data_IF_988764526797
#
_entry.id   IF_988764526797
#
_cell.length_a   1.000
_cell.length_b   1.000
_cell.length_c   1.000
_cell.angle_alpha   90.00
_cell.angle_beta   90.00
_cell.angle_gamma   90.00
#
_symmetry.space_group_name_H-M   'P 1'
#
loop_
_entity.id
_entity.type
_entity.pdbx_description
1 polymer ?
#
# COMPACT_ATOMS: atom_id res chain seq x y z
N UNK A 1 -23.35 14.66 13.90
CA UNK A 1 -23.01 15.81 14.37
C UNK A 1 -22.13 15.94 15.41
N UNK A 2 -23.57 16.87 16.30
CA UNK A 2 -23.90 17.03 17.53
C UNK A 2 -22.84 16.26 18.83
N UNK A 3 -22.87 14.67 18.67
CA UNK A 3 -22.66 14.59 20.26
C UNK A 3 -21.38 13.61 20.00
N UNK A 4 -20.80 14.07 18.55
CA UNK A 4 -19.10 14.24 18.69
C UNK A 4 -18.94 15.43 18.75
N UNK A 5 -19.31 16.88 18.85
CA UNK A 5 -19.10 18.04 19.27
C UNK A 5 -19.49 17.98 20.88
N UNK A 6 -20.09 17.61 21.63
CA UNK A 6 -20.45 17.80 22.57
C UNK A 6 -19.60 17.10 23.38
N UNK A 7 -19.18 15.79 22.90
CA UNK A 7 -18.03 15.05 23.21
C UNK A 7 -16.68 15.80 23.07
N UNK A 8 -16.03 16.15 22.52
CA UNK A 8 -15.37 16.84 22.45
C UNK A 8 -15.56 17.92 23.27
N UNK A 9 -16.34 18.84 23.75
CA UNK A 9 -16.14 19.35 24.61
C UNK A 9 -16.25 19.22 25.81
N UNK A 10 -17.25 18.31 26.34
CA UNK A 10 -16.57 17.35 27.44
C UNK A 10 -15.15 17.01 28.17
N UNK A 11 -14.55 16.41 26.93
CA UNK A 11 -13.45 15.68 27.37
C UNK A 11 -12.27 16.60 27.49
N UNK A 12 -12.45 17.90 26.72
CA UNK A 12 -11.57 19.32 27.04
C UNK A 12 -11.72 20.52 27.68
N UNK A 13 -12.74 20.23 28.70
CA UNK A 13 -13.48 20.96 29.84
C UNK A 13 -12.07 21.36 30.81
N UNK A 14 -12.14 22.35 31.32
CA UNK A 14 -11.27 22.05 32.85
C UNK A 14 -11.25 21.37 33.21
N UNK A 15 -10.18 20.49 33.54
CA UNK A 15 -10.23 19.18 34.77
C UNK A 15 -11.31 17.80 33.63
N UNK A 16 -11.23 18.25 32.29
CA UNK A 16 -11.86 17.11 31.81
C UNK A 16 -10.53 16.12 31.60
N UNK A 17 -11.42 15.12 30.59
CA UNK A 17 -10.04 13.78 30.12
C UNK A 17 -9.08 14.17 29.47
N UNK A 18 -9.14 15.27 29.03
CA UNK A 18 -7.54 15.43 28.47
C UNK A 18 -6.74 16.36 29.46
N UNK A 19 -6.93 17.17 30.09
CA UNK A 19 -6.90 17.75 30.99
C UNK A 19 -5.96 17.04 32.26
N UNK A 20 -6.63 16.39 32.64
CA UNK A 20 -6.59 14.98 34.10
C UNK A 20 -5.07 14.31 33.43
N UNK A 21 -5.42 13.35 32.25
CA UNK A 21 -4.70 12.98 31.81
C UNK A 21 -3.35 13.02 30.91
N UNK A 22 -3.63 14.92 30.87
CA UNK A 22 -2.00 15.24 30.21
C UNK A 22 -1.89 14.60 28.72
N UNK A 23 -3.27 14.26 28.34
CA UNK A 23 -2.97 13.84 26.66
C UNK A 23 -3.30 14.72 26.17
N UNK A 24 -2.52 14.52 24.69
CA UNK A 24 -2.68 15.59 23.74
C UNK A 24 -3.42 15.12 22.71
N UNK A 25 -4.32 15.67 22.01
CA UNK A 25 -5.17 15.21 20.86
C UNK A 25 -5.14 15.88 19.47
N UNK A 26 -5.19 14.85 19.00
CA UNK A 26 -4.88 15.06 17.66
C UNK A 26 -5.89 14.61 16.77
N UNK A 27 -6.78 15.46 15.85
CA UNK A 27 -7.60 15.10 14.75
C UNK A 27 -7.47 15.08 13.65
N UNK A 28 -7.26 13.89 13.04
CA UNK A 28 -6.83 13.27 11.32
C UNK A 28 -7.92 13.44 10.43
N UNK A 29 -7.58 13.34 9.47
CA UNK A 29 -8.82 12.88 7.86
C UNK A 29 -9.10 14.28 7.36
N UNK A 30 -9.94 14.54 6.53
CA UNK A 30 -10.42 15.09 5.64
C UNK A 30 -11.36 16.16 6.33
N UNK A 31 -11.05 16.99 7.11
CA UNK A 31 -11.93 17.89 7.77
C UNK A 31 -12.36 19.04 7.36
N UNK A 32 -12.32 19.22 5.94
CA UNK A 32 -13.04 20.34 4.64
C UNK A 32 -14.42 19.34 4.42
N UNK A 33 -14.42 18.40 4.88
CA UNK A 33 -15.72 17.52 4.75
C UNK A 33 -17.00 17.72 5.78
N UNK A 34 -16.03 18.77 7.22
CA UNK A 34 -17.07 18.91 8.07
C UNK A 34 -17.62 20.07 8.34
N UNK A 35 -18.75 20.34 9.01
CA UNK A 35 -19.37 21.39 9.62
C UNK A 35 -18.42 22.32 9.89
N UNK A 36 -18.64 23.79 9.80
CA UNK A 36 -17.70 24.52 9.80
C UNK A 36 -17.67 24.91 11.63
N UNK A 37 -18.95 24.70 12.48
CA UNK A 37 -18.62 25.03 13.81
C UNK A 37 -17.95 23.69 14.09
N UNK A 38 -17.58 22.20 14.06
CA UNK A 38 -17.45 21.61 13.85
C UNK A 38 -15.91 21.40 13.79
N UNK A 39 -15.24 22.08 13.07
CA UNK A 39 -13.84 22.49 12.74
C UNK A 39 -13.36 23.51 14.05
N UNK A 40 -14.20 24.35 14.22
CA UNK A 40 -13.99 25.34 15.34
C UNK A 40 -13.85 24.36 16.40
N UNK A 41 -14.37 23.76 17.21
CA UNK A 41 -14.59 22.81 18.16
C UNK A 41 -13.29 22.01 18.09
N UNK A 42 -12.80 21.08 17.13
CA UNK A 42 -11.40 20.83 17.15
C UNK A 42 -10.59 21.33 16.77
N UNK A 43 -10.26 22.65 15.95
CA UNK A 43 -8.97 23.73 16.29
C UNK A 43 -8.96 24.02 17.85
N UNK A 44 -9.92 24.19 18.45
CA UNK A 44 -9.89 24.85 19.61
C UNK A 44 -8.91 23.42 20.77
N UNK A 45 -9.96 22.81 20.74
CA UNK A 45 -9.67 21.27 21.21
C UNK A 45 -8.18 20.62 21.20
N UNK A 46 -7.60 20.93 20.14
CA UNK A 46 -6.67 20.37 19.34
C UNK A 46 -5.27 21.57 20.06
N UNK A 47 -5.70 22.63 19.84
CA UNK A 47 -4.84 23.80 20.10
C UNK A 47 -4.66 24.09 21.83
N UNK A 48 -5.35 23.89 22.82
CA UNK A 48 -5.62 23.28 24.04
C UNK A 48 -5.24 22.41 24.54
N UNK A 49 -4.80 21.75 23.76
CA UNK A 49 -4.23 20.12 24.03
C UNK A 49 -2.67 19.97 23.46
N UNK A 50 -2.54 21.11 22.58
CA UNK A 50 -0.87 21.15 21.90
C UNK A 50 0.29 20.58 22.79
N UNK A 51 0.19 21.52 24.00
CA UNK A 51 1.29 21.28 25.00
C UNK A 51 1.48 20.61 26.07
N UNK A 52 0.12 19.65 26.01
CA UNK A 52 -0.03 18.87 27.47
C UNK A 52 1.03 17.50 26.27
N UNK A 53 1.08 16.59 27.54
CA UNK A 53 2.57 15.49 27.85
C UNK A 53 2.77 15.15 26.29
N UNK A 54 3.29 13.66 27.11
CA UNK A 54 3.94 12.63 25.54
C UNK A 54 2.98 11.97 25.11
N UNK A 55 1.59 12.20 25.70
CA UNK A 55 0.74 10.82 25.62
C UNK A 55 -0.43 11.35 24.69
N UNK A 56 -0.48 10.97 23.30
CA UNK A 56 -1.02 11.07 22.15
C UNK A 56 -2.24 10.62 22.06
N UNK A 57 -3.29 11.36 22.02
CA UNK A 57 -4.64 10.44 21.06
C UNK A 57 -4.80 11.24 19.71
N UNK A 58 -5.22 10.43 18.76
CA UNK A 58 -5.39 10.47 17.38
C UNK A 58 -6.92 10.18 16.89
N UNK A 59 -7.59 11.28 16.96
CA UNK A 59 -9.01 10.84 16.43
C UNK A 59 -9.86 10.74 14.89
N UNK A 60 -9.80 9.83 13.90
CA UNK A 60 -9.81 9.85 12.89
C UNK A 60 -11.63 10.18 12.19
N UNK A 61 -11.16 11.24 11.91
CA UNK A 61 -12.68 11.32 11.17
C UNK A 61 -12.51 11.78 10.35
N UNK A 62 -14.08 11.53 9.24
CA UNK A 62 -13.93 11.98 7.68
C UNK A 62 -12.38 11.16 6.78
N UNK A 63 -11.99 10.39 7.37
CA UNK A 63 -10.44 9.46 7.38
C UNK A 63 -10.79 7.91 6.86
N UNK A 64 -9.97 7.49 5.97
CA UNK A 64 -9.35 6.43 4.94
C UNK A 64 -8.00 6.47 4.79
N UNK A 65 -7.86 5.03 4.76
CA UNK A 65 -6.37 4.80 4.69
C UNK A 65 -6.04 4.90 3.19
N UNK A 66 -6.61 4.53 2.47
CA UNK A 66 -6.59 4.75 1.07
C UNK A 66 -6.38 6.15 0.68
N UNK A 67 -7.74 7.37 1.22
CA UNK A 67 -7.36 8.47 1.37
C UNK A 67 -5.55 8.96 2.02
N UNK A 68 -5.26 8.74 3.00
CA UNK A 68 -4.07 8.81 3.71
C UNK A 68 -3.51 8.48 2.62
N UNK A 69 -2.96 6.96 2.54
CA UNK A 69 -1.79 6.76 1.09
C UNK A 69 -1.64 6.95 -0.21
N UNK A 70 -2.95 7.85 -0.72
CA UNK A 70 -2.69 8.71 -2.07
C UNK A 70 -2.61 9.82 -1.49
N UNK A 71 -2.59 10.48 -0.78
CA UNK A 71 -2.71 11.93 -0.09
C UNK A 71 -0.94 11.90 -0.04
N UNK A 72 -0.44 11.26 0.97
CA UNK A 72 0.94 11.04 1.39
C UNK A 72 2.05 10.62 -0.24
N UNK A 73 1.50 9.52 -1.39
CA UNK A 73 1.93 9.61 -2.30
C UNK A 73 2.01 10.40 -3.44
N UNK A 74 1.05 11.15 -3.16
CA UNK A 74 1.11 12.52 -4.19
C UNK A 74 1.79 13.86 -3.77
N UNK A 75 2.29 13.90 -2.53
CA UNK A 75 2.96 14.93 -1.96
C UNK A 75 4.36 14.34 -1.80
N UNK A 76 4.61 13.22 -1.70
CA UNK A 76 5.91 12.99 -1.88
C UNK A 76 6.65 12.71 -3.50
N UNK A 77 4.95 12.79 -4.49
CA UNK A 77 5.84 12.81 -5.84
C UNK A 77 5.88 14.48 -6.28
N UNK A 78 4.77 15.26 -5.55
CA UNK A 78 5.11 16.55 -5.95
C UNK A 78 6.53 17.25 -4.89
N UNK A 79 7.11 16.86 -4.36
CA UNK A 79 8.38 16.90 -3.65
C UNK A 79 9.28 16.87 -4.55
N UNK A 80 9.36 15.54 -5.77
CA UNK A 80 10.48 15.17 -6.31
C UNK A 80 10.66 16.43 -7.28
N UNK A 81 11.89 16.66 -7.90
CA UNK A 81 12.32 17.46 -8.82
C UNK A 81 11.75 17.29 -10.60
N UNK A 82 11.63 17.69 -11.06
CA UNK A 82 11.53 17.82 -12.52
C UNK A 82 13.29 17.84 -12.83
N UNK A 83 13.46 16.63 -13.97
CA UNK A 83 14.85 17.14 -14.25
C UNK A 83 14.58 18.43 -15.93
N UNK A 84 14.57 19.66 -15.42
CA UNK A 84 15.18 20.04 -16.45
C UNK A 84 16.09 19.63 -17.22
N UNK A 85 15.96 19.41 -18.32
CA UNK A 85 17.19 18.64 -19.77
C UNK A 85 17.59 21.31 -19.35
N UNK A 86 19.19 20.38 -19.49
CA UNK A 86 20.05 21.09 -19.29
C UNK A 86 20.01 21.61 -20.88
N UNK A 87 19.92 22.81 -21.22
CA UNK A 87 19.80 23.79 -22.69
C UNK A 87 20.79 23.42 -22.93
N UNK A 88 21.42 22.42 -23.67
CA UNK A 88 22.42 22.43 -24.62
C UNK A 88 22.20 23.27 -25.85
N UNK A 89 22.21 24.41 -26.52
CA UNK A 89 22.88 25.01 -27.27
C UNK A 89 23.26 26.98 -27.17
N UNK A 90 24.50 26.92 -27.69
CA UNK A 90 24.81 27.95 -27.63
C UNK A 90 25.52 28.93 -27.11
N UNK A 91 26.91 28.89 -26.53
CA UNK A 91 27.64 29.80 -27.64
C UNK A 91 29.29 29.33 -27.57
N UNK A 92 29.02 28.71 -28.87
CA UNK A 92 30.74 28.37 -29.30
C UNK A 92 30.24 29.28 -30.82
N UNK A 93 31.03 30.47 -30.66
CA UNK A 93 31.22 31.84 -31.48
C UNK A 93 32.89 32.51 -31.00
N UNK A 94 33.90 32.38 -30.99
CA UNK A 94 34.86 33.07 -31.17
C UNK A 94 35.08 34.15 -30.70
N UNK A 95 36.26 34.02 -29.91
CA UNK A 95 37.18 34.87 -29.23
C UNK A 95 38.57 35.47 -30.58
N UNK A 96 38.52 36.76 -30.73
CA UNK A 96 39.45 37.35 -31.17
C UNK A 96 38.76 38.72 -31.47
N UNK A 97 39.93 39.76 -31.52
CA UNK A 97 41.24 40.22 -30.66
C UNK A 97 41.68 41.63 -30.91
N UNK A 98 42.20 42.61 -29.39
CA UNK A 98 43.12 43.21 -29.47
C UNK A 98 41.99 44.88 -29.63
N UNK A 99 41.98 46.10 -29.09
CA UNK A 99 43.19 47.11 -28.96
C UNK A 99 42.85 48.29 -27.69
N UNK A 100 43.77 48.48 -27.13
CA UNK A 100 44.46 49.86 -26.40
C UNK A 100 42.98 50.72 -26.03
N UNK A 101 43.16 51.20 -24.87
CA UNK A 101 43.73 51.89 -24.16
C UNK A 101 43.12 52.27 -22.69
N UNK A 102 43.62 52.71 -21.94
CA UNK A 102 43.65 53.19 -20.64
C UNK A 102 43.01 54.19 -20.05
N UNK A 103 42.11 54.76 -18.68
CA UNK A 103 41.97 56.03 -18.18
C UNK A 103 41.82 55.34 -16.64
N UNK A 104 42.12 55.83 -15.44
CA UNK A 104 42.24 55.89 -13.97
C UNK A 104 40.61 56.83 -13.78
N UNK A 105 40.41 55.83 -12.70
CA UNK A 105 41.03 57.03 -11.42
C UNK A 105 40.36 56.58 -10.02
N UNK A 106 41.11 56.59 -9.13
CA UNK A 106 40.50 55.58 -7.36
C UNK A 106 39.96 56.51 -6.95
N UNK A 107 40.20 55.60 -5.57
CA UNK A 107 39.53 55.92 -4.09
C UNK A 107 38.32 54.64 -3.53
N UNK A 108 38.12 54.78 -2.17
CA UNK A 108 39.14 54.36 -1.09
C UNK A 108 38.49 53.66 0.27
N UNK A 109 39.59 52.89 0.79
CA UNK A 109 39.71 52.02 2.20
C UNK A 109 38.22 51.63 2.97
N UNK A 110 37.99 50.63 3.22
CA UNK A 110 38.68 49.72 4.38
C UNK A 110 38.09 48.78 4.86
N UNK A 111 38.41 47.30 5.14
CA UNK A 111 38.99 46.80 6.58
C UNK A 111 38.64 47.23 7.46
N UNK A 112 37.70 46.14 9.25
CA UNK A 112 38.03 44.75 9.13
C UNK A 112 36.86 44.18 9.86
N UNK A 113 36.69 43.00 9.87
CA UNK A 113 36.35 42.02 10.85
C UNK A 113 35.37 42.16 11.86
N UNK A 114 35.31 39.95 11.98
CA UNK A 114 34.28 39.69 13.63
C UNK A 114 33.12 39.20 12.69
N UNK A 115 32.66 37.49 12.89
CA UNK A 115 32.13 36.66 13.05
C UNK A 115 30.54 37.19 14.00
N UNK A 116 29.80 37.04 13.99
CA UNK A 116 28.99 35.90 14.47
C UNK A 116 27.71 35.65 13.87
N UNK A 117 27.73 34.22 13.94
CA UNK A 117 26.79 32.88 12.83
C UNK A 117 25.49 33.07 13.88
N UNK A 118 24.02 33.15 14.23
CA UNK A 118 23.05 32.70 13.91
C UNK A 118 21.64 32.88 13.19
N UNK A 119 21.46 32.37 11.86
CA UNK A 119 20.65 32.13 10.74
C UNK A 119 19.99 30.64 11.41
N UNK A 120 18.95 30.78 11.97
CA UNK A 120 18.09 29.86 12.31
C UNK A 120 17.89 29.04 10.97
N UNK A 121 18.23 27.46 11.25
CA UNK A 121 18.06 26.63 10.03
C UNK A 121 16.41 26.47 10.43
N UNK A 122 15.31 26.73 9.07
CA UNK A 122 14.42 26.22 8.62
C UNK A 122 14.81 25.36 7.80
N UNK A 123 14.64 23.74 7.96
CA UNK A 123 14.55 23.09 6.81
C UNK A 123 13.88 23.25 5.50
N UNK A 124 15.00 23.59 4.37
CA UNK A 124 14.40 23.72 3.06
C UNK A 124 14.37 22.33 2.48
N UNK A 125 13.08 21.64 1.96
CA UNK A 125 12.83 20.08 1.67
C UNK A 125 13.81 20.10 0.58
N UNK A 126 15.09 19.10 1.13
CA UNK A 126 16.02 18.79 0.21
C UNK A 126 15.46 17.85 -0.76
N UNK A 127 15.45 18.59 -2.26
CA UNK A 127 14.55 17.80 -3.22
C UNK A 127 15.10 16.22 -3.52
N UNK A 128 14.41 15.15 -2.99
CA UNK A 128 14.58 14.20 -3.54
C UNK A 128 14.41 13.70 -5.17
N UNK A 129 15.44 12.57 -5.27
CA UNK A 129 14.82 11.94 -7.11
C UNK A 129 14.12 11.05 -6.37
N UNK A 130 13.60 10.63 -7.65
CA UNK A 130 12.31 9.41 -7.40
C UNK A 130 13.02 8.27 -6.83
N UNK A 131 14.37 8.14 -7.28
CA UNK A 131 15.32 7.02 -6.84
C UNK A 131 15.29 6.64 -5.49
N UNK A 132 15.35 7.48 -4.79
CA UNK A 132 15.45 7.65 -3.07
C UNK A 132 14.38 7.24 -2.21
N UNK A 133 13.34 7.51 -2.67
CA UNK A 133 11.63 7.20 -2.27
C UNK A 133 11.76 5.83 -1.57
N UNK A 134 11.59 5.82 -0.15
CA UNK A 134 11.58 4.69 1.04
C UNK A 134 10.55 4.78 1.37
N UNK A 135 10.42 3.60 2.43
CA UNK A 135 8.83 3.27 2.95
C UNK A 135 9.06 4.49 4.55
N UNK A 136 10.00 5.13 4.83
CA UNK A 136 10.27 5.90 5.35
C UNK A 136 9.59 7.99 4.99
N UNK A 137 9.56 7.63 3.99
CA UNK A 137 9.47 9.05 3.06
C UNK A 137 8.17 8.97 3.07
N UNK A 138 7.48 7.85 2.53
CA UNK A 138 6.09 7.94 2.83
C UNK A 138 5.57 8.00 4.09
N UNK A 139 5.98 6.92 4.89
CA UNK A 139 5.57 7.10 6.85
C UNK A 139 5.18 9.24 6.93
N UNK A 140 6.65 9.74 6.58
CA UNK A 140 6.78 10.89 6.69
C UNK A 140 5.30 11.88 6.25
N UNK A 141 4.96 11.83 5.34
CA UNK A 141 3.72 12.61 4.35
C UNK A 141 2.79 11.54 5.30
N UNK A 142 2.43 10.81 5.51
CA UNK A 142 1.25 10.13 6.46
C UNK A 142 0.61 11.30 6.98
N UNK A 143 -0.64 11.19 7.63
CA UNK A 143 -1.50 11.68 8.85
C UNK A 143 -0.88 11.78 10.00
N UNK A 144 -0.30 10.59 9.98
CA UNK A 144 -0.29 9.55 11.18
C UNK A 144 1.59 9.95 11.91
N UNK A 145 2.04 10.51 10.68
CA UNK A 145 3.44 10.71 10.74
C UNK A 145 3.59 10.79 12.38
N UNK A 146 4.81 10.68 13.02
CA UNK A 146 5.77 10.44 14.10
C UNK A 146 4.64 9.80 15.28
N UNK A 147 3.47 9.01 14.60
CA UNK A 147 3.29 8.01 15.52
C UNK A 147 4.16 7.13 16.02
N UNK A 148 4.10 5.95 16.81
CA UNK A 148 4.77 4.75 16.72
C UNK A 148 4.04 3.84 16.08
N UNK A 149 5.10 3.44 15.26
CA UNK A 149 5.14 1.90 14.26
C UNK A 149 4.16 0.99 14.88
N UNK A 150 3.27 0.38 14.43
CA UNK A 150 2.64 -0.76 14.68
C UNK A 150 3.82 -1.73 14.29
N UNK A 151 4.44 -2.54 15.48
CA UNK A 151 5.72 -3.20 15.11
C UNK A 151 5.36 -4.86 14.73
N UNK A 152 5.94 -4.99 13.63
CA UNK A 152 4.88 -6.35 12.73
C UNK A 152 6.03 -6.99 11.43
N UNK A 153 6.54 -8.23 12.01
CA UNK A 153 7.79 -8.87 10.59
C UNK A 153 7.05 -10.19 10.13
N UNK A 154 6.80 -10.74 8.91
CA UNK A 154 6.30 -12.07 8.74
C UNK A 154 7.61 -12.07 7.68
N UNK A 155 7.86 -13.53 8.03
CA UNK A 155 8.85 -14.45 7.03
C UNK A 155 7.99 -15.32 6.08
N UNK A 156 8.19 -15.20 4.84
CA UNK A 156 7.68 -15.28 3.44
C UNK A 156 7.58 -17.03 3.07
N UNK A 157 5.81 -17.52 2.53
CA UNK A 157 5.98 -19.09 2.18
C UNK A 157 6.71 -18.68 0.81
N UNK A 158 7.01 -17.77 0.11
CA UNK A 158 6.91 -18.03 -1.29
C UNK A 158 8.11 -18.70 -2.06
N UNK A 159 8.93 -19.26 -1.28
CA UNK A 159 10.15 -19.98 -1.63
C UNK A 159 9.76 -21.37 -1.53
N UNK A 160 8.57 -21.76 -1.10
CA UNK A 160 7.99 -23.26 -0.78
C UNK A 160 7.11 -23.81 -1.99
N UNK A 161 6.57 -22.81 -3.00
CA UNK A 161 5.48 -22.92 -3.57
C UNK A 161 5.28 -24.30 -4.16
N UNK A 162 6.32 -25.11 -4.89
CA UNK A 162 5.80 -26.68 -5.29
C UNK A 162 5.96 -27.46 -4.06
N UNK A 163 6.42 -27.65 -2.74
CA UNK A 163 5.79 -28.01 -1.85
C UNK A 163 4.51 -27.47 -1.22
N UNK A 164 4.40 -26.54 -1.04
CA UNK A 164 2.89 -25.92 -1.03
C UNK A 164 2.25 -26.57 -1.67
N UNK A 165 2.18 -26.94 -2.62
CA UNK A 165 0.93 -27.03 -3.98
C UNK A 165 0.99 -28.94 -3.70
N UNK A 166 2.28 -29.72 -3.26
CA UNK A 166 2.21 -30.77 -3.02
C UNK A 166 1.16 -30.84 -2.04
N UNK A 167 1.46 -30.62 -0.45
CA UNK A 167 0.48 -30.64 0.37
C UNK A 167 -0.90 -30.43 0.38
N UNK A 168 -1.27 -28.62 -0.11
CA UNK A 168 -2.05 -28.94 -0.51
C UNK A 168 -3.27 -30.04 -1.41
N UNK A 169 -2.37 -30.16 -2.74
CA UNK A 169 -3.21 -31.11 -3.46
C UNK A 169 -3.32 -32.43 -2.62
N UNK A 170 -2.56 -32.95 -1.79
CA UNK A 170 -2.59 -34.69 -1.07
C UNK A 170 -3.91 -33.80 0.05
N UNK A 171 -4.14 -33.05 0.73
CA UNK A 171 -4.58 -32.72 1.80
C UNK A 171 -6.07 -32.42 0.95
N UNK A 172 -6.23 -31.80 -0.15
CA UNK A 172 -7.62 -32.21 -0.48
C UNK A 172 -8.01 -33.57 -1.29
N UNK A 173 -6.90 -33.97 -1.64
CA UNK A 173 -7.30 -35.53 -2.11
C UNK A 173 -7.66 -36.33 -0.25
N UNK A 174 -7.14 -36.13 0.34
CA UNK A 174 -7.94 -36.93 1.88
C UNK A 174 -9.35 -36.27 2.13
N UNK A 175 -9.84 -35.37 1.87
CA UNK A 175 -11.32 -34.42 1.94
C UNK A 175 -12.29 -35.31 0.13
N UNK A 176 -11.75 -35.24 -0.85
CA UNK A 176 -12.37 -34.86 -2.13
C UNK A 176 -12.20 -36.76 -2.86
N UNK A 177 -11.31 -37.53 -1.70
CA UNK A 177 -10.92 -38.50 -2.64
C UNK A 177 -10.17 -38.31 -4.11
N UNK A 178 -10.23 -39.84 -4.55
CA UNK A 178 -9.31 -39.73 -6.03
C UNK A 178 -10.38 -39.11 -7.42
N UNK A 179 -11.43 -38.51 -6.91
CA UNK A 179 -12.35 -38.19 -8.00
C UNK A 179 -12.23 -36.89 -9.00
N UNK A 180 -13.02 -37.14 -9.83
CA UNK A 180 -13.08 -35.71 -10.84
C UNK A 180 -14.04 -34.66 -10.44
N UNK A 181 -14.25 -34.75 -9.31
CA UNK A 181 -15.00 -34.03 -7.88
C UNK A 181 -13.54 -32.76 -7.49
N UNK A 182 -12.37 -33.07 -7.73
CA UNK A 182 -11.24 -32.20 -6.52
C UNK A 182 -11.54 -31.01 -7.59
N UNK A 183 -11.01 -30.12 -6.68
CA UNK A 183 -11.28 -28.78 -7.30
C UNK A 183 -9.78 -28.56 -7.64
N UNK A 184 -9.65 -27.78 -9.10
CA UNK A 184 -8.14 -27.51 -9.82
C UNK A 184 -7.89 -26.32 -8.47
N UNK A 185 -6.74 -26.66 -7.93
CA UNK A 185 -5.46 -25.70 -7.23
C UNK A 185 -4.78 -24.95 -8.02
N UNK A 186 -4.53 -23.92 -7.68
CA UNK A 186 -3.90 -22.64 -8.86
C UNK A 186 -3.22 -21.92 -7.50
N UNK A 187 -1.58 -21.73 -7.99
CA UNK A 187 -1.04 -20.89 -6.87
C UNK A 187 -0.10 -20.23 -7.42
N UNK A 188 -0.58 -19.11 -6.90
CA UNK A 188 0.17 -17.72 -7.27
C UNK A 188 0.99 -16.63 -6.18
N UNK A 189 1.97 -16.19 -6.53
CA UNK A 189 2.28 -14.95 -5.95
C UNK A 189 2.78 -14.06 -6.88
N UNK A 190 3.22 -12.53 -5.90
CA UNK A 190 3.49 -11.48 -6.76
C UNK A 190 4.60 -11.76 -7.50
N UNK A 191 5.14 -11.20 -8.64
CA UNK A 191 6.74 -11.45 -9.21
C UNK A 191 6.49 -12.87 -9.45
N UNK A 192 5.88 -13.96 -9.15
CA UNK A 192 6.28 -15.01 -9.24
C UNK A 192 5.48 -15.86 -10.39
N UNK A 193 6.09 -16.56 -11.60
CA UNK A 193 4.68 -17.49 -12.21
C UNK A 193 3.91 -18.04 -12.07
N UNK A 194 2.57 -18.44 -12.46
CA UNK A 194 1.44 -18.99 -11.76
C UNK A 194 2.05 -20.70 -11.99
N UNK A 195 1.69 -21.45 -10.66
CA UNK A 195 2.27 -22.84 -9.81
C UNK A 195 1.14 -23.21 -10.22
N UNK A 196 1.03 -23.92 -11.13
CA UNK A 196 -0.52 -25.09 -11.78
C UNK A 196 -0.06 -26.29 -12.20
N UNK A 197 0.05 -27.62 -11.21
CA UNK A 197 0.40 -28.85 -12.30
C UNK A 197 -1.29 -29.37 -12.67
N UNK A 198 -1.29 -29.05 -14.13
CA UNK A 198 -2.95 -29.87 -14.50
C UNK A 198 -2.63 -31.27 -13.84
N UNK A 199 -3.57 -32.04 -13.50
CA UNK A 199 -3.83 -33.40 -14.29
C UNK A 199 -3.46 -33.75 -15.28
N UNK A 200 -3.29 -34.48 -15.89
CA UNK A 200 -3.12 -35.48 -16.96
C UNK A 200 -4.42 -35.95 -17.33
N UNK A 201 -5.15 -35.56 -17.81
CA UNK A 201 -6.49 -35.99 -18.63
C UNK A 201 -6.78 -36.00 -20.32
N UNK A 202 -6.25 -37.05 -20.73
CA UNK A 202 -7.22 -37.04 -22.43
C UNK A 202 -8.56 -36.94 -21.93
N UNK A 203 -9.23 -36.64 -23.12
CA UNK A 203 -10.48 -36.44 -23.65
C UNK A 203 -11.72 -35.90 -22.57
N UNK A 204 -12.28 -35.14 -23.55
CA UNK A 204 -13.98 -34.63 -23.78
C UNK A 204 -14.81 -35.10 -22.13
N UNK A 205 -15.02 -33.91 -21.52
CA UNK A 205 -16.67 -33.77 -20.77
C UNK A 205 -16.41 -32.40 -20.24
N UNK A 206 -17.37 -31.74 -20.50
CA UNK A 206 -17.81 -30.22 -20.27
C UNK A 206 -17.85 -30.99 -18.71
N UNK A 207 -17.44 -30.94 -17.51
CA UNK A 207 -17.58 -30.75 -15.84
C UNK A 207 -17.64 -29.68 -15.63
N UNK A 208 -18.58 -29.12 -15.05
CA UNK A 208 -18.53 -27.97 -13.64
C UNK A 208 -17.23 -28.08 -13.03
N UNK A 209 -15.53 -28.19 -13.40
CA UNK A 209 -14.85 -28.10 -12.32
C UNK A 209 -14.66 -26.78 -11.71
N UNK A 210 -14.85 -26.70 -10.59
CA UNK A 210 -14.66 -26.17 -9.30
C UNK A 210 -13.05 -25.48 -8.91
N UNK A 211 -12.74 -24.12 -8.72
CA UNK A 211 -11.35 -24.32 -9.10
C UNK A 211 -10.79 -23.37 -7.29
N UNK A 212 -9.47 -23.38 -7.01
CA UNK A 212 -9.24 -22.75 -5.71
C UNK A 212 -8.04 -22.34 -5.92
N UNK A 213 -7.80 -20.63 -5.97
CA UNK A 213 -6.73 -20.20 -6.27
C UNK A 213 -6.48 -19.50 -5.13
N UNK A 214 -4.85 -19.78 -4.62
CA UNK A 214 -4.08 -19.57 -3.46
C UNK A 214 -3.07 -18.25 -4.29
N UNK A 215 -3.50 -16.83 -3.54
CA UNK A 215 -2.84 -16.02 -3.87
C UNK A 215 -1.88 -16.25 -2.44
N UNK A 216 -0.52 -16.16 -2.75
CA UNK A 216 0.82 -15.87 -1.67
C UNK A 216 1.00 -14.70 -1.46
N UNK A 217 0.95 -13.71 -0.44
CA UNK A 217 1.21 -12.66 -0.03
C UNK A 217 2.40 -12.53 0.92
N UNK A 218 3.33 -11.83 1.00
CA UNK A 218 4.41 -11.05 2.05
C UNK A 218 4.91 -9.88 2.07
N UNK A 219 5.39 -9.81 3.47
CA UNK A 219 5.33 -8.35 3.45
C UNK A 219 6.30 -7.42 2.60
N UNK A 220 6.81 -8.06 1.32
CA UNK A 220 7.15 -6.92 0.23
C UNK A 220 6.18 -6.74 -0.38
N UNK A 221 4.87 -7.54 -0.79
CA UNK A 221 3.74 -7.04 -1.74
C UNK A 221 3.30 -5.54 -0.97
N UNK A 222 3.78 -5.46 0.35
CA UNK A 222 2.87 -4.55 1.08
C UNK A 222 3.05 -3.21 1.05
N UNK A 223 3.88 -2.54 1.60
CA UNK A 223 4.12 -0.94 1.87
C UNK A 223 5.60 -0.75 0.89
N UNK A 224 6.24 -1.57 0.40
CA UNK A 224 7.20 -2.09 -0.37
C UNK A 224 7.29 -1.69 -1.94
N UNK A 225 5.68 -2.62 -2.08
CA UNK A 225 4.88 -2.08 -3.38
C UNK A 225 4.46 -1.41 -3.76
N UNK A 226 3.83 0.00 -2.29
CA UNK A 226 3.56 0.87 -2.44
C UNK A 226 5.06 2.45 -3.04
N UNK A 227 6.42 2.01 -2.08
CA UNK A 227 6.86 2.43 -2.95
C UNK A 227 7.68 2.39 -4.16
N UNK A 228 7.58 1.38 -4.17
CA UNK A 228 7.72 1.18 -6.53
C UNK A 228 6.62 1.72 -6.81
N UNK A 229 5.61 1.29 -6.26
CA UNK A 229 4.50 2.04 -7.06
C UNK A 229 4.71 4.27 -7.41
N UNK A 230 5.11 4.55 -6.27
CA UNK A 230 5.35 5.66 -6.14
C UNK A 230 6.38 6.42 -6.84
N UNK A 231 7.76 5.23 -6.96
CA UNK A 231 8.96 5.59 -7.97
C UNK A 231 8.62 5.57 -9.25
N UNK A 232 7.40 4.75 -9.57
CA UNK A 232 6.88 4.69 -10.96
C UNK A 232 6.00 5.83 -11.43
N UNK A 233 5.36 6.28 -10.51
CA UNK A 233 4.08 7.29 -10.69
C UNK A 233 4.95 9.00 -10.75
N UNK A 234 6.73 8.72 -9.65
CA UNK A 234 7.45 10.08 -9.62
C UNK A 234 7.53 9.86 -11.73
N UNK A 235 8.75 8.87 -11.88
CA UNK A 235 9.24 8.96 -13.11
C UNK A 235 7.53 9.31 -14.07
N UNK A 236 7.02 9.24 -14.30
CA UNK A 236 5.88 9.37 -14.95
C UNK A 236 5.05 10.73 -14.93
N UNK A 237 5.47 11.36 -13.58
CA UNK A 237 5.45 12.89 -13.41
C UNK A 237 6.42 13.55 -14.03
N UNK A 238 7.59 13.23 -13.93
CA UNK A 238 8.28 13.71 -14.48
C UNK A 238 8.90 13.55 -15.95
N UNK A 239 8.42 12.76 -16.64
CA UNK A 239 8.37 12.50 -17.99
C UNK A 239 6.93 13.33 -18.66
N UNK A 240 6.48 14.04 -18.14
CA UNK A 240 4.85 14.81 -18.16
C UNK A 240 3.41 13.99 -18.94
N UNK A 241 3.68 12.55 -18.68
CA UNK A 241 2.77 11.62 -19.09
C UNK A 241 1.69 11.50 -17.59
N UNK A 242 1.66 11.92 -16.45
CA UNK A 242 0.53 12.19 -16.03
C UNK A 242 0.83 13.65 -14.57
N UNK A 243 -0.44 14.10 -14.55
CA UNK A 243 -0.59 15.54 -13.76
C UNK A 243 -0.24 15.08 -12.23
N UNK A 244 0.04 16.11 -11.45
CA UNK A 244 -0.75 16.00 -10.11
C UNK A 244 -2.18 15.78 -9.73
N UNK A 245 -2.95 16.25 -9.81
CA UNK A 245 -4.34 15.89 -9.68
C UNK A 245 -4.86 14.79 -10.46
N UNK A 246 -4.07 13.97 -11.35
CA UNK A 246 -4.61 12.61 -11.72
C UNK A 246 -4.03 11.60 -10.64
N UNK A 247 -2.90 11.85 -9.81
CA UNK A 247 -3.20 10.78 -8.79
C UNK A 247 -4.04 10.68 -7.81
N UNK A 248 -5.09 9.97 -8.18
CA UNK A 248 -6.28 9.60 -7.73
C UNK A 248 -6.13 8.48 -6.78
N UNK A 249 -7.58 8.17 -6.00
CA UNK A 249 -7.66 6.34 -5.34
C UNK A 249 -7.44 5.63 -6.59
N UNK A 250 -7.95 5.92 -7.26
CA UNK A 250 -8.70 5.07 -8.90
C UNK A 250 -7.33 4.66 -9.82
N UNK A 251 -6.14 5.32 -9.79
CA UNK A 251 -5.31 5.13 -10.37
C UNK A 251 -4.57 4.26 -9.65
N UNK A 252 -4.38 4.92 -8.54
CA UNK A 252 -3.35 3.74 -6.87
C UNK A 252 -3.97 2.15 -7.37
N UNK A 253 -6.10 2.47 -7.34
CA UNK A 253 -6.26 1.07 -7.59
C UNK A 253 -5.88 0.47 -8.86
N UNK A 254 -6.01 0.91 -9.76
CA UNK A 254 -5.53 0.47 -10.86
C UNK A 254 -4.54 -0.26 -11.43
N UNK A 255 -3.16 0.53 -10.92
CA UNK A 255 -1.60 0.00 -10.82
C UNK A 255 -1.69 -1.06 -10.00
N UNK A 256 -1.79 -1.34 -8.66
CA UNK A 256 -1.84 -2.29 -7.49
C UNK A 256 -2.12 -3.38 -8.15
N UNK A 257 -3.74 -3.23 -8.68
CA UNK A 257 -4.47 -4.16 -9.65
C UNK A 257 -3.87 -5.14 -10.66
N UNK A 258 -3.15 -4.38 -11.11
CA UNK A 258 -2.09 -4.29 -12.25
C UNK A 258 -1.31 -5.61 -11.71
N UNK A 259 -0.60 -5.08 -10.78
CA UNK A 259 0.72 -5.63 -9.85
C UNK A 259 0.36 -7.13 -9.26
N UNK A 260 -0.76 -7.07 -9.02
CA UNK A 260 -1.55 -8.25 -8.20
C UNK A 260 -2.47 -9.47 -9.00
N UNK A 261 -2.97 -8.54 -10.63
CA UNK A 261 -3.57 -9.15 -11.53
C UNK A 261 -2.32 -10.98 -12.02
N UNK A 262 -3.06 -11.74 -12.25
CA UNK A 262 -2.47 -12.56 -13.17
C UNK A 262 -1.99 -12.26 -14.48
N UNK A 263 -0.56 -12.63 -14.14
CA UNK A 263 0.39 -12.19 -15.38
C UNK A 263 -0.09 -13.00 -16.84
N UNK A 264 -0.80 -12.40 -17.56
CA UNK A 264 -0.93 -12.85 -19.39
C UNK A 264 0.32 -13.55 -19.81
N UNK A 265 0.34 -14.87 -19.41
CA UNK A 265 1.27 -15.80 -19.91
C UNK A 265 0.88 -15.80 -21.35
N UNK A 266 1.24 -15.49 -22.37
CA UNK A 266 0.86 -16.05 -23.73
C UNK A 266 1.44 -17.00 -23.41
N UNK A 267 0.82 -18.43 -23.82
CA UNK A 267 0.80 -20.16 -23.56
C UNK A 267 2.17 -20.26 -24.70
N UNK A 268 3.48 -20.93 -24.45
CA UNK A 268 4.29 -21.34 -25.60
C UNK A 268 4.21 -22.45 -26.65
N UNK A 269 3.81 -21.64 -27.48
CA UNK A 269 3.35 -23.24 -29.11
C UNK A 269 4.66 -23.94 -28.74
N UNK A 270 3.84 -25.46 -28.47
CA UNK A 270 5.39 -26.40 -28.89
C UNK A 270 5.03 -26.70 -30.00
N UNK A 271 5.78 -26.62 -31.22
CA UNK A 271 6.34 -26.84 -32.27
C UNK A 271 5.74 -28.50 -32.40
N UNK A 272 5.03 -28.88 -33.17
CA UNK A 272 4.82 -29.91 -33.38
C UNK A 272 4.68 -29.96 -35.00
N UNK A 273 5.71 -30.26 -35.93
CA UNK A 273 5.88 -30.61 -37.20
C UNK A 273 4.71 -31.11 -37.83
N UNK A 274 4.46 -31.78 -38.99
CA UNK A 274 3.85 -32.44 -39.93
C UNK A 274 2.60 -32.92 -39.72
N UNK A 275 1.47 -32.60 -40.80
CA UNK A 275 0.39 -33.74 -41.55
C UNK A 275 -1.00 -34.02 -41.20
N UNK A 276 -1.24 -33.25 -42.96
CA UNK A 276 -2.61 -33.50 -43.61
C UNK A 276 -3.96 -32.91 -42.71
N UNK A 277 -4.64 -31.95 -43.35
CA UNK A 277 -5.85 -31.58 -43.88
C UNK A 277 -7.10 -32.14 -43.05
N UNK A 278 -7.88 -30.87 -42.78
CA UNK A 278 -9.48 -30.67 -43.13
C UNK A 278 -9.98 -30.10 -41.82
N UNK A 279 -11.19 -29.24 -42.62
CA UNK A 279 -12.05 -28.57 -41.87
C UNK A 279 -11.64 -27.16 -40.91
N UNK A 280 -11.58 -26.29 -41.85
CA UNK A 280 -12.08 -24.92 -41.37
C UNK A 280 -13.58 -24.73 -41.08
N UNK A 281 -13.86 -24.14 -39.68
CA UNK A 281 -14.59 -23.75 -39.19
C UNK A 281 -14.56 -23.70 -37.14
N UNK A 282 -14.16 -21.94 -37.15
CA UNK A 282 -14.15 -21.68 -35.50
C UNK A 282 -13.10 -21.49 -35.01
N UNK A 283 -12.13 -20.85 -35.65
CA UNK A 283 -10.86 -19.40 -34.81
C UNK A 283 -11.33 -18.26 -34.32
N UNK A 284 -12.18 -18.46 -33.24
CA UNK A 284 -12.97 -17.25 -32.64
C UNK A 284 -13.36 -18.10 -31.08
N UNK A 285 -13.10 -18.68 -30.63
CA UNK A 285 -13.45 -18.78 -29.35
C UNK A 285 -12.66 -18.28 -28.07
N UNK A 286 -12.72 -17.11 -27.48
CA UNK A 286 -12.27 -16.57 -26.40
C UNK A 286 -12.03 -17.68 -25.19
N UNK A 287 -10.53 -18.06 -24.67
CA UNK A 287 -10.56 -18.94 -24.08
C UNK A 287 -11.10 -18.27 -22.79
N UNK A 288 -11.76 -19.50 -21.42
CA UNK A 288 -12.36 -19.35 -20.71
C UNK A 288 -11.97 -18.21 -19.70
N UNK A 289 -12.45 -17.31 -19.13
CA UNK A 289 -12.16 -16.05 -18.52
C UNK A 289 -11.88 -16.62 -17.42
N UNK A 290 -9.93 -16.59 -17.10
CA UNK A 290 -9.14 -16.55 -16.26
C UNK A 290 -9.58 -15.96 -14.95
N UNK A 291 -10.46 -16.66 -13.97
CA UNK A 291 -11.14 -15.94 -12.93
C UNK A 291 -10.64 -14.80 -12.26
N UNK A 292 -10.99 -13.41 -12.57
CA UNK A 292 -10.25 -12.38 -11.88
C UNK A 292 -10.38 -12.51 -10.46
N UNK A 293 -8.98 -12.33 -10.06
CA UNK A 293 -8.58 -12.67 -8.10
C UNK A 293 -9.36 -11.77 -8.13
N UNK A 294 -10.23 -11.41 -6.87
CA UNK A 294 -11.26 -10.29 -5.97
C UNK A 294 -9.63 -9.36 -5.55
N UNK A 295 -9.67 -8.02 -5.68
CA UNK A 295 -8.68 -6.97 -5.59
C UNK A 295 -8.78 -6.66 -3.74
N UNK A 296 -9.82 -7.29 -3.09
CA UNK A 296 -9.88 -6.66 -1.39
C UNK A 296 -10.42 -8.57 -1.18
N UNK A 297 -10.03 -8.80 -0.05
CA UNK A 297 -10.32 -10.13 0.76
C UNK A 297 -11.17 -9.59 1.45
N UNK A 298 -12.75 -10.17 1.89
CA UNK A 298 -13.65 -9.77 2.34
C UNK A 298 -13.79 -10.31 3.91
N UNK A 299 -12.85 -11.33 3.94
CA UNK A 299 -12.53 -11.79 5.71
C UNK A 299 -11.02 -12.28 5.51
N UNK A 300 -10.48 -11.74 6.47
CA UNK A 300 -9.40 -11.94 7.21
C UNK A 300 -9.03 -13.00 8.41
N UNK A 301 -8.54 -13.99 8.35
CA UNK A 301 -8.40 -14.60 9.53
C UNK A 301 -6.97 -14.59 10.41
N UNK A 302 -6.68 -14.11 11.52
CA UNK A 302 -5.81 -14.15 11.94
C UNK A 302 -5.35 -15.03 13.44
N UNK A 303 -4.69 -16.26 12.96
CA UNK A 303 -4.56 -16.96 14.24
C UNK A 303 -3.40 -16.52 15.43
N UNK A 304 -3.82 -15.49 16.48
CA UNK A 304 -2.72 -15.53 17.04
C UNK A 304 -3.40 -14.38 18.38
N UNK A 305 -2.67 -13.95 19.23
CA UNK A 305 -2.71 -13.60 20.86
C UNK A 305 -3.68 -12.23 20.43
N UNK A 306 -3.57 -11.60 19.23
CA UNK A 306 -4.28 -9.89 19.17
C UNK A 306 -3.28 -9.39 17.45
N UNK A 307 -4.54 -8.83 17.14
CA UNK A 307 -4.68 -7.82 15.95
C UNK A 307 -3.01 -7.90 15.53
N UNK A 308 -2.65 -8.72 14.67
CA UNK A 308 -0.98 -8.47 14.23
C UNK A 308 -1.46 -8.52 12.24
N UNK A 309 -1.43 -7.46 11.53
CA UNK A 309 -1.34 -7.35 10.26
C UNK A 309 0.15 -8.00 9.37
N UNK A 310 0.99 -7.90 10.00
CA UNK A 310 2.02 -8.33 9.75
C UNK A 310 3.03 -8.18 8.55
N UNK A 311 2.67 -6.87 8.14
CA UNK A 311 2.91 -6.54 6.50
C UNK A 311 1.77 -6.55 5.68
N UNK A 312 0.64 -7.27 5.79
CA UNK A 312 -0.26 -7.56 5.01
C UNK A 312 -0.28 -6.58 4.21
N UNK A 313 -0.98 -6.03 2.71
CA UNK A 313 -0.61 -4.96 2.10
C UNK A 313 -2.03 -4.03 2.60
N UNK A 314 -1.71 -2.90 2.98
CA UNK A 314 -2.62 -1.76 3.53
C UNK A 314 -3.83 -1.20 2.53
N UNK A 315 -3.55 -1.77 1.29
CA UNK A 315 -4.53 -0.85 0.73
C UNK A 315 -5.85 -1.64 0.06
N UNK A 316 -5.39 -3.18 0.15
CA UNK A 316 -6.54 -3.96 -0.17
C UNK A 316 -7.26 -4.12 0.97
N UNK A 317 -6.77 -3.71 2.37
CA UNK A 317 -8.24 -4.24 3.30
C UNK A 317 -9.39 -3.59 4.07
N UNK A 318 -9.79 -2.59 2.99
CA UNK A 318 -10.18 -1.23 2.97
C UNK A 318 -11.88 -1.45 3.92
N UNK A 319 -12.33 -2.37 3.23
CA UNK A 319 -13.59 -2.73 3.96
C UNK A 319 -13.76 -4.88 4.44
N UNK A 320 -12.47 -5.15 5.00
CA UNK A 320 -12.06 -7.07 5.14
C UNK A 320 -12.19 -6.51 6.34
N UNK A 321 -13.11 -7.57 7.08
CA UNK A 321 -14.06 -8.13 7.87
C UNK A 321 -12.18 -9.12 8.43
N UNK A 322 -12.11 -8.47 10.33
CA UNK A 322 -10.94 -9.31 10.69
C UNK A 322 -11.53 -10.16 11.74
N UNK A 323 -10.99 -10.79 11.78
CA UNK A 323 -11.36 -12.14 12.73
C UNK A 323 -10.06 -12.50 13.48
N UNK A 324 -9.86 -12.17 14.68
CA UNK A 324 -8.34 -12.85 15.52
C UNK A 324 -9.38 -13.41 16.18
N UNK A 325 -7.99 -15.03 16.73
CA UNK A 325 -8.47 -15.89 17.63
C UNK A 325 -8.25 -15.60 18.98
N UNK A 326 -7.53 -14.77 19.13
CA UNK A 326 -7.02 -14.27 20.91
C UNK A 326 -6.32 -15.30 21.55
N UNK A 327 -5.97 -16.42 20.68
CA UNK A 327 -4.78 -17.25 21.36
C UNK A 327 -4.11 -17.02 22.18
N UNK A 328 -3.47 -16.81 23.57
CA UNK A 328 -2.64 -16.64 24.09
C UNK A 328 -1.63 -17.94 23.95
N UNK A 329 -0.62 -17.66 23.09
CA UNK A 329 0.83 -18.74 23.62
C UNK A 329 0.81 -19.37 24.73
N UNK A 330 0.28 -20.18 25.05
CA UNK A 330 0.83 -21.15 26.15
C UNK A 330 2.21 -21.85 26.35
N UNK A 331 3.53 -20.85 26.56
CA UNK A 331 4.84 -21.05 26.27
C UNK A 331 5.05 -22.53 27.00
N UNK A 332 4.19 -23.58 27.60
CA UNK A 332 4.62 -24.61 28.40
C UNK A 332 4.49 -25.90 27.32
N UNK A 333 4.46 -25.98 26.13
CA UNK A 333 4.32 -26.80 25.18
C UNK A 333 4.87 -26.41 24.36
N UNK A 334 5.83 -26.23 23.27
CA UNK A 334 6.61 -25.49 21.78
C UNK A 334 5.26 -26.28 20.63
N UNK A 335 4.39 -26.48 21.04
CA UNK A 335 3.66 -26.70 20.07
C UNK A 335 3.01 -26.01 19.29
N UNK A 336 3.37 -25.99 17.98
CA UNK A 336 3.31 -25.11 16.98
C UNK A 336 1.83 -24.39 17.03
N UNK A 337 1.71 -23.55 16.22
CA UNK A 337 0.11 -22.54 16.54
C UNK A 337 -0.45 -22.86 15.69
N UNK A 338 -1.07 -24.33 15.52
CA UNK A 338 -1.90 -25.12 14.44
C UNK A 338 -3.50 -24.21 14.29
N UNK A 339 -3.77 -23.39 13.25
CA UNK A 339 -5.20 -23.23 13.30
C UNK A 339 -5.27 -24.42 12.91
N UNK A 340 -6.89 -24.43 13.94
CA UNK A 340 -7.84 -25.22 14.21
C UNK A 340 -8.91 -25.21 13.39
N UNK A 341 -9.76 -26.52 12.68
CA UNK A 341 -10.93 -26.60 11.98
C UNK A 341 -12.39 -25.51 13.01
N UNK A 342 -12.45 -26.16 14.05
CA UNK A 342 -13.35 -25.28 14.76
C UNK A 342 -13.06 -23.76 14.79
N UNK A 343 -12.03 -22.82 15.10
CA UNK A 343 -11.70 -21.80 15.08
C UNK A 343 -11.83 -20.91 13.56
N UNK A 344 -11.30 -22.02 12.45
CA UNK A 344 -11.99 -21.44 11.15
C UNK A 344 -13.47 -21.04 11.33
N UNK A 345 -14.16 -22.32 11.33
CA UNK A 345 -15.80 -22.01 11.75
C UNK A 345 -16.22 -20.80 12.49
N UNK A 346 -15.58 -21.07 13.56
CA UNK A 346 -16.03 -20.05 14.73
C UNK A 346 -16.00 -18.67 13.64
N UNK A 347 -14.84 -18.36 13.05
CA UNK A 347 -14.10 -16.90 12.24
C UNK A 347 -15.16 -17.19 11.57
N UNK A 348 -15.84 -17.77 10.71
CA UNK A 348 -16.45 -17.94 9.50
C UNK A 348 -17.69 -17.14 9.46
N UNK A 349 -18.69 -17.97 11.11
CA UNK A 349 -19.70 -17.77 11.68
C UNK A 349 -20.29 -16.40 12.11
N UNK A 350 -18.86 -16.12 12.63
CA UNK A 350 -19.24 -14.05 12.67
C UNK A 350 -19.10 -13.34 11.99
N UNK A 351 -18.19 -13.45 10.50
CA UNK A 351 -18.57 -13.11 9.40
C UNK A 351 -19.44 -12.96 8.79
N UNK A 352 -20.53 -14.53 8.82
CA UNK A 352 -22.11 -14.37 8.31
C UNK A 352 -23.06 -13.29 9.12
N UNK A 353 -22.60 -13.19 10.24
CA UNK A 353 -23.58 -13.02 11.29
C UNK A 353 -22.87 -11.04 11.07
N UNK A 354 -22.06 -10.62 10.35
CA UNK A 354 -21.71 -9.44 10.79
C UNK A 354 -22.62 -7.95 9.40
N UNK A 355 -22.83 -7.03 9.84
CA UNK A 355 -23.41 -6.06 9.54
C UNK A 355 -22.39 -5.38 9.05
N UNK A 356 -22.69 -5.15 7.21
CA UNK A 356 -22.22 -4.05 6.44
C UNK A 356 -22.51 -3.59 5.85
N UNK A 357 -22.25 -1.93 6.74
CA UNK A 357 -23.21 -0.45 6.14
C UNK A 357 -22.70 0.26 5.60
N UNK A 358 -21.40 -0.25 4.41
CA UNK A 358 -20.48 0.96 3.65
C UNK A 358 -21.09 2.33 3.66
N UNK A 359 -20.78 2.35 4.88
CA UNK A 359 -21.52 4.26 5.37
C UNK A 359 -22.89 4.60 5.00
N UNK A 360 -23.75 3.67 4.92
CA UNK A 360 -25.33 4.07 5.10
C UNK A 360 -26.21 3.99 6.31
#
# INVERSE_FOLDING_TARGET
MELFKNCLCDISKPGGLLDRYGVRMRVLGRLELLEPDLLLTIQRTTDLTRNYGDKIINVCIAYTSRDEIAGAIRQTVAGCKIPVEADKFRSDLVRDSSTRRSLHLSSDLSLCDGLDKNSTNIGQPMATSAKNITTETLTDHMLTAGDPPLDLLIRTLKSYIPMLYQVVTRKLSLYYGSSSAQPVVRIFAPHHGIYCLSPTQSGSEKSNFTAITLLLLSASDGRETLVDLTKSIAEMWQTEMLLLGDINIELIDAKLSEIISLPSQSVPTLNDTNHSSSHLSDLNRPSTPLWSVKPEPDFLLIDGPYVKLDGYPPWQIRLTEIYCTGKQSCSVTGHNNVVRYQTFLRGLYQYAGAEMRFGR
#
